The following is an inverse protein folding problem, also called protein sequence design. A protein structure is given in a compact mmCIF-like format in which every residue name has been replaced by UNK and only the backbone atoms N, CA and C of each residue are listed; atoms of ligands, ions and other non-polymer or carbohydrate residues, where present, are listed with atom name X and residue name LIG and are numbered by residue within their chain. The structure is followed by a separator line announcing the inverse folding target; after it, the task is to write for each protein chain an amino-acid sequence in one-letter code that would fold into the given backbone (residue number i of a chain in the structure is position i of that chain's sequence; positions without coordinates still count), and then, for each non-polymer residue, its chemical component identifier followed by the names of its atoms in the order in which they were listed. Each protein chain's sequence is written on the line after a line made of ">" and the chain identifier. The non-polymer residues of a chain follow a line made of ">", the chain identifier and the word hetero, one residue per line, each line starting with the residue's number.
data_IF_890435792140
#
_entry.id   IF_890435792140
#
_cell.length_a   1.000
_cell.length_b   1.000
_cell.length_c   1.000
_cell.angle_alpha   90.00
_cell.angle_beta   90.00
_cell.angle_gamma   90.00
#
_symmetry.space_group_name_H-M   'P 1'
#
loop_
_entity.id
_entity.type
_entity.pdbx_description
1 polymer ?
#
# COMPACT_ATOMS: atom_id res chain seq x y z
N UNK A 1 -26.88 5.99 -21.69
CA UNK A 1 -26.89 5.75 -20.49
C UNK A 1 -25.53 6.45 -19.42
N UNK A 2 -25.50 6.82 -18.78
CA UNK A 2 -24.78 7.57 -18.19
C UNK A 2 -23.78 6.71 -17.05
N UNK A 3 -22.65 7.38 -16.30
CA UNK A 3 -22.06 6.71 -15.37
C UNK A 3 -20.77 8.06 -14.63
N UNK A 4 -21.36 8.02 -13.34
CA UNK A 4 -20.85 9.03 -12.76
C UNK A 4 -18.92 8.70 -12.44
N UNK A 5 -17.82 9.06 -12.82
CA UNK A 5 -16.91 8.58 -12.41
C UNK A 5 -16.28 9.87 -10.86
N UNK A 6 -15.84 9.17 -9.86
CA UNK A 6 -15.44 9.58 -8.45
C UNK A 6 -13.69 9.77 -8.40
N UNK A 7 -12.83 10.18 -8.66
CA UNK A 7 -11.99 10.33 -8.16
C UNK A 7 -11.48 9.89 -6.46
N UNK A 8 -11.72 8.60 -6.19
CA UNK A 8 -10.81 8.71 -4.80
C UNK A 8 -9.28 8.55 -4.22
N UNK A 9 -8.67 8.95 -4.88
CA UNK A 9 -7.40 8.39 -5.15
C UNK A 9 -6.97 10.59 -5.18
N UNK A 10 -5.57 9.82 -4.11
CA UNK A 10 -4.86 11.25 -4.29
C UNK A 10 -3.78 11.57 -5.51
N UNK A 11 -4.16 10.64 -7.04
CA UNK A 11 -3.68 11.06 -7.81
C UNK A 11 -4.50 11.89 -8.77
N UNK A 12 -4.61 12.90 -9.44
CA UNK A 12 -5.13 13.12 -10.82
C UNK A 12 -5.07 12.01 -11.88
N UNK A 13 -6.76 12.18 -12.36
CA UNK A 13 -7.27 10.72 -13.17
C UNK A 13 -7.43 11.39 -14.32
N UNK A 14 -6.31 11.27 -15.60
CA UNK A 14 -6.95 11.43 -17.03
C UNK A 14 -8.33 10.40 -17.41
N UNK A 15 -9.18 11.51 -18.00
CA UNK A 15 -10.22 10.38 -18.56
C UNK A 15 -10.50 10.80 -20.03
N UNK A 16 -10.60 9.92 -20.84
CA UNK A 16 -10.62 9.83 -22.45
C UNK A 16 -11.92 9.32 -22.43
N UNK A 17 -12.93 10.17 -22.93
CA UNK A 17 -13.85 9.29 -23.88
C UNK A 17 -14.02 10.03 -25.54
N UNK A 18 -15.40 10.47 -25.81
CA UNK A 18 -16.07 10.87 -27.00
C UNK A 18 -15.48 12.17 -26.78
N UNK A 19 -15.53 13.25 -25.95
CA UNK A 19 -15.34 14.43 -25.68
C UNK A 19 -13.84 15.09 -25.77
N UNK A 20 -13.12 13.89 -26.00
CA UNK A 20 -11.14 14.11 -25.68
C UNK A 20 -11.46 13.61 -24.22
N UNK A 21 -9.95 14.13 -23.80
CA UNK A 21 -9.60 13.71 -22.41
C UNK A 21 -9.52 15.07 -21.42
N UNK A 22 -10.07 14.79 -20.41
CA UNK A 22 -9.83 15.82 -19.13
C UNK A 22 -9.09 14.96 -18.22
N UNK A 23 -8.55 16.05 -17.18
CA UNK A 23 -8.02 15.59 -15.96
C UNK A 23 -8.90 15.43 -15.31
N UNK A 24 -9.22 14.86 -14.24
CA UNK A 24 -10.21 14.59 -13.07
C UNK A 24 -9.64 14.35 -11.35
N UNK A 25 -9.55 16.02 -11.11
CA UNK A 25 -8.64 15.99 -9.56
C UNK A 25 -9.21 15.20 -8.34
N UNK A 26 -8.40 14.69 -7.58
CA UNK A 26 -8.47 14.29 -6.06
C UNK A 26 -9.77 14.55 -5.96
N UNK A 27 -10.86 13.90 -5.01
CA UNK A 27 -11.36 14.36 -4.53
C UNK A 27 -13.40 14.90 -5.39
N UNK A 28 -12.57 15.00 -6.60
CA UNK A 28 -13.43 15.18 -7.58
C UNK A 28 -14.25 14.19 -8.25
N UNK A 29 -15.45 14.50 -8.97
CA UNK A 29 -16.44 13.31 -9.76
C UNK A 29 -16.50 14.15 -11.24
N UNK A 30 -17.08 13.65 -12.39
CA UNK A 30 -17.71 13.62 -13.67
C UNK A 30 -18.56 12.93 -14.02
N UNK A 31 -19.72 12.81 -14.22
CA UNK A 31 -20.68 12.87 -14.94
C UNK A 31 -20.40 12.52 -16.62
N UNK A 32 -20.42 11.14 -17.47
CA UNK A 32 -20.13 10.70 -18.62
C UNK A 32 -21.48 10.36 -18.89
N UNK A 33 -22.06 11.46 -20.30
CA UNK A 33 -23.41 10.71 -20.83
C UNK A 33 -22.87 9.95 -22.37
N UNK A 34 -23.75 9.66 -22.76
CA UNK A 34 -24.10 8.94 -24.12
C UNK A 34 -22.91 8.59 -24.80
N UNK A 35 -22.20 7.70 -24.31
CA UNK A 35 -20.98 6.84 -24.82
C UNK A 35 -21.96 5.63 -25.53
N UNK A 36 -21.10 5.76 -26.71
CA UNK A 36 -21.73 5.13 -27.93
C UNK A 36 -21.56 3.08 -27.38
N UNK A 37 -22.53 2.82 -27.87
CA UNK A 37 -22.45 0.84 -27.70
C UNK A 37 -21.06 1.02 -28.49
N UNK A 38 -20.31 -0.07 -27.64
CA UNK A 38 -18.77 -0.95 -28.46
C UNK A 38 -17.81 0.08 -27.73
N UNK A 39 -17.98 1.56 -27.36
CA UNK A 39 -16.87 2.14 -27.17
C UNK A 39 -16.50 1.96 -25.66
N UNK A 40 -15.10 2.56 -25.71
CA UNK A 40 -14.48 2.44 -24.04
C UNK A 40 -14.24 3.99 -23.16
N UNK A 41 -14.39 4.51 -22.05
CA UNK A 41 -13.45 5.18 -21.51
C UNK A 41 -12.81 4.94 -21.29
N UNK A 42 -11.16 5.73 -21.33
CA UNK A 42 -9.70 5.01 -20.90
C UNK A 42 -9.50 5.47 -19.60
N UNK A 43 -9.33 5.51 -18.25
CA UNK A 43 -9.37 6.18 -17.57
C UNK A 43 -7.73 5.85 -17.26
N UNK A 44 -6.42 6.88 -16.81
CA UNK A 44 -5.35 6.90 -16.86
C UNK A 44 -4.98 7.64 -15.53
N UNK A 45 -4.39 6.64 -14.53
CA UNK A 45 -4.26 6.87 -13.30
C UNK A 45 -2.41 7.81 -13.47
N UNK A 46 -2.41 8.94 -13.36
CA UNK A 46 -1.18 10.09 -13.56
C UNK A 46 -0.37 9.91 -12.17
N UNK A 47 0.62 8.30 -12.30
CA UNK A 47 1.35 8.58 -10.85
C UNK A 47 2.42 9.22 -11.24
N UNK A 48 3.46 9.62 -10.30
CA UNK A 48 4.80 10.26 -10.34
C UNK A 48 6.06 9.28 -11.47
N UNK A 49 5.87 8.45 -11.73
CA UNK A 49 6.91 7.48 -12.24
C UNK A 49 6.46 6.57 -13.28
N UNK A 50 5.03 5.90 -13.03
CA UNK A 50 4.27 5.21 -14.45
C UNK A 50 2.57 5.26 -14.77
N UNK A 51 1.89 5.48 -15.63
CA UNK A 51 0.67 5.63 -16.05
C UNK A 51 0.04 4.06 -15.48
N UNK A 52 -1.22 4.16 -15.40
CA UNK A 52 -2.02 3.23 -15.06
C UNK A 52 -3.49 3.48 -16.04
N UNK A 53 -3.34 2.39 -17.06
CA UNK A 53 -4.34 2.70 -17.80
C UNK A 53 -5.47 1.60 -17.61
N UNK A 54 -6.81 2.12 -17.21
CA UNK A 54 -7.97 0.77 -17.40
C UNK A 54 -8.75 1.67 -18.03
N UNK A 55 -9.19 0.42 -19.18
CA UNK A 55 -10.24 0.38 -20.12
C UNK A 55 -11.62 0.46 -19.39
N UNK A 56 -12.49 1.24 -19.91
CA UNK A 56 -13.59 0.99 -18.95
C UNK A 56 -14.77 0.80 -20.01
N UNK A 57 -15.63 -0.58 -20.30
CA UNK A 57 -16.49 -0.50 -21.47
C UNK A 57 -17.56 0.57 -21.36
N UNK A 58 -18.27 0.09 -22.42
CA UNK A 58 -19.97 1.11 -22.33
C UNK A 58 -20.86 -0.34 -21.91
N UNK A 59 -20.63 -1.21 -22.25
CA UNK A 59 -21.58 -2.11 -21.50
C UNK A 59 -21.13 -2.25 -20.29
N UNK A 60 -20.43 -1.86 -19.28
CA UNK A 60 -20.52 -1.49 -17.69
C UNK A 60 -21.32 -0.55 -17.31
N UNK A 61 -21.90 0.85 -18.11
CA UNK A 61 -22.70 2.24 -18.00
C UNK A 61 -24.12 1.66 -17.41
N UNK A 62 -24.19 1.51 -16.12
CA UNK A 62 -25.17 0.87 -15.68
C UNK A 62 -25.96 2.22 -14.80
N UNK A 63 -26.49 3.68 -15.36
CA UNK A 63 -26.71 4.60 -14.60
C UNK A 63 -26.06 4.28 -12.94
N UNK A 64 -25.10 4.66 -12.36
CA UNK A 64 -24.21 4.17 -11.44
C UNK A 64 -23.30 5.60 -11.16
N UNK A 65 -22.70 5.46 -9.62
CA UNK A 65 -21.55 6.56 -9.36
C UNK A 65 -20.37 5.00 -9.32
N UNK A 66 -19.07 5.19 -10.18
CA UNK A 66 -18.04 4.77 -9.97
C UNK A 66 -17.37 5.26 -9.17
N UNK A 67 -16.84 4.39 -7.91
CA UNK A 67 -15.59 4.98 -7.34
C UNK A 67 -14.20 4.13 -7.76
N UNK A 68 -13.16 5.21 -8.61
CA UNK A 68 -12.04 5.03 -9.01
C UNK A 68 -10.75 5.11 -7.44
N UNK A 69 -10.69 3.88 -7.28
CA UNK A 69 -10.28 3.70 -5.97
C UNK A 69 -8.47 2.88 -6.28
N UNK A 70 -7.89 3.05 -5.29
CA UNK A 70 -6.59 2.56 -5.60
C UNK A 70 -6.43 1.05 -4.49
N UNK A 71 -6.18 -0.10 -5.04
CA UNK A 71 -6.49 -0.98 -4.29
C UNK A 71 -5.21 -1.04 -3.17
N UNK A 72 -5.17 -1.44 -2.09
CA UNK A 72 -3.99 -1.26 -0.72
C UNK A 72 -3.27 -2.03 -1.34
N UNK A 73 -2.79 -3.00 -2.24
CA UNK A 73 -1.58 -3.39 -2.69
C UNK A 73 -1.18 -2.33 -3.52
N UNK A 74 -2.14 -2.08 -4.75
CA UNK A 74 -1.35 -1.34 -5.71
C UNK A 74 -0.41 0.18 -4.81
N UNK A 75 -1.28 0.41 -4.02
CA UNK A 75 -0.86 1.56 -2.84
C UNK A 75 0.64 1.29 -2.25
N UNK A 76 0.68 -0.08 -2.00
CA UNK A 76 2.13 -0.82 -1.45
C UNK A 76 2.95 -0.70 -2.77
N UNK A 77 2.76 -1.18 -3.80
CA UNK A 77 3.55 -1.26 -4.73
C UNK A 77 3.72 0.25 -5.31
N UNK A 78 2.95 0.65 -5.79
CA UNK A 78 3.77 2.39 -5.54
C UNK A 78 4.33 3.26 -4.94
N UNK A 79 4.18 2.95 -3.59
CA UNK A 79 4.99 3.29 -2.08
C UNK A 79 6.10 3.20 -2.26
N UNK A 80 6.49 1.70 -2.07
CA UNK A 80 7.66 1.10 -2.61
C UNK A 80 8.38 1.49 -4.11
N UNK A 81 7.28 1.69 -4.56
CA UNK A 81 8.44 2.23 -5.95
C UNK A 81 9.00 3.83 -5.78
N UNK A 82 8.34 4.51 -5.28
CA UNK A 82 8.19 5.58 -5.04
C UNK A 82 9.58 5.61 -4.23
N UNK A 83 9.31 5.78 -2.84
CA UNK A 83 10.62 5.11 -1.83
C UNK A 83 12.17 4.49 -2.72
N UNK A 84 11.90 3.59 -2.80
CA UNK A 84 13.28 2.90 -4.10
C UNK A 84 13.86 3.99 -4.68
N UNK A 85 13.11 4.62 -5.32
CA UNK A 85 13.39 5.51 -6.56
C UNK A 85 14.01 7.04 -6.04
N UNK A 86 13.25 7.57 -4.68
CA UNK A 86 13.76 8.25 -4.55
C UNK A 86 15.12 8.46 -3.45
N UNK A 87 15.14 7.06 -3.23
CA UNK A 87 16.62 6.82 -2.41
C UNK A 87 17.29 6.17 -3.54
N UNK A 88 17.23 5.71 -4.79
CA UNK A 88 18.40 5.56 -6.08
C UNK A 88 19.07 7.19 -6.30
N UNK A 89 17.92 8.30 -6.38
CA UNK A 89 18.19 9.26 -7.09
C UNK A 89 19.32 10.07 -6.24
N UNK A 90 19.53 9.51 -5.11
CA UNK A 90 20.75 9.88 -3.35
C UNK A 90 21.67 8.81 -3.26
N UNK A 91 21.77 8.23 -3.60
CA UNK A 91 22.66 7.34 -3.14
C UNK A 91 23.27 6.35 -4.27
N UNK A 92 24.46 6.22 -4.45
CA UNK A 92 24.53 4.69 -5.45
C UNK A 92 24.97 4.21 -4.18
N UNK A 93 24.49 3.32 -3.78
CA UNK A 93 24.78 1.99 -2.99
C UNK A 93 23.74 1.68 -2.15
N UNK A 94 23.58 0.39 -2.12
CA UNK A 94 22.43 -1.02 -1.39
C UNK A 94 21.21 -0.30 -1.86
N UNK A 95 20.55 -1.76 -2.13
CA UNK A 95 19.09 -1.67 -2.64
C UNK A 95 18.77 -1.69 -1.01
N UNK A 96 17.17 -0.73 -0.34
CA UNK A 96 16.69 -0.32 -0.04
C UNK A 96 15.66 -1.37 0.69
N UNK A 97 16.11 -2.10 2.24
CA UNK A 97 15.84 -2.59 2.68
C UNK A 97 14.35 -2.45 3.61
N UNK A 98 13.48 -2.76 3.17
CA UNK A 98 12.19 -2.83 3.96
C UNK A 98 11.36 -4.05 4.74
N UNK A 99 10.43 -4.17 5.46
CA UNK A 99 10.30 -5.28 5.75
C UNK A 99 8.26 -5.00 5.90
N UNK A 100 7.53 -5.75 6.21
CA UNK A 100 5.96 -6.19 6.52
C UNK A 100 6.19 -6.75 7.81
N UNK A 101 5.47 -5.85 9.10
CA UNK A 101 5.14 -7.43 10.12
C UNK A 101 3.81 -7.75 9.52
N UNK A 102 3.18 -9.01 9.60
CA UNK A 102 1.78 -9.32 9.72
C UNK A 102 1.71 -9.52 11.22
N UNK A 103 0.89 -9.08 11.99
CA UNK A 103 0.61 -9.81 13.22
C UNK A 103 -0.84 -11.01 13.00
N UNK A 104 0.12 -12.32 12.73
CA UNK A 104 -1.04 -13.27 12.52
C UNK A 104 -1.35 -13.70 13.94
N UNK A 105 -1.22 -13.40 15.04
CA UNK A 105 -1.28 -13.68 16.55
C UNK A 105 -2.47 -13.19 17.45
N UNK A 106 -3.21 -13.85 17.77
CA UNK A 106 -4.07 -13.14 19.22
C UNK A 106 -3.69 -12.52 20.22
N UNK A 107 -2.68 -12.10 19.54
CA UNK A 107 -1.83 -11.32 21.21
C UNK A 107 -1.35 -9.49 20.21
N UNK A 108 -0.96 -8.68 21.13
CA UNK A 108 -0.83 -7.26 20.46
C UNK A 108 0.93 -7.28 20.30
N UNK A 109 1.77 -6.60 19.79
CA UNK A 109 2.73 -6.98 19.44
C UNK A 109 3.50 -5.11 19.66
N UNK A 110 4.32 -4.88 20.45
CA UNK A 110 4.83 -3.64 20.76
C UNK A 110 6.14 -3.47 19.21
N UNK A 111 6.15 -2.83 18.90
CA UNK A 111 7.52 -2.80 17.75
C UNK A 111 7.94 -0.73 18.46
N UNK A 112 9.01 -1.49 18.68
CA UNK A 112 10.35 0.20 18.56
C UNK A 112 11.12 -0.12 17.42
N UNK A 113 10.82 1.55 17.11
CA UNK A 113 11.84 1.60 15.66
C UNK A 113 12.41 3.23 16.12
N UNK A 114 13.50 3.54 15.45
CA UNK A 114 13.68 5.21 15.22
C UNK A 114 12.57 5.94 15.45
N UNK A 115 11.45 5.84 15.34
CA UNK A 115 10.49 7.01 15.21
C UNK A 115 9.69 6.79 16.41
N UNK A 116 9.59 5.63 17.02
CA UNK A 116 9.73 5.17 18.52
C UNK A 116 8.61 3.80 18.96
N UNK A 117 7.82 3.46 19.56
CA UNK A 117 6.99 2.47 19.99
C UNK A 117 6.35 2.59 19.78
N UNK A 118 5.44 1.54 19.14
CA UNK A 118 4.01 1.30 18.66
C UNK A 118 3.74 0.44 18.67
N UNK A 119 1.89 0.37 19.09
CA UNK A 119 1.12 -1.37 19.14
C UNK A 119 0.68 -1.47 17.55
N UNK A 120 1.39 -2.82 17.19
CA UNK A 120 0.10 -3.69 16.07
C UNK A 120 -0.69 -4.91 16.90
N UNK A 121 -1.67 -4.49 16.68
CA UNK A 121 -2.83 -4.92 17.29
C UNK A 121 -3.03 -6.88 16.18
N UNK A 122 -3.66 -7.86 16.63
CA UNK A 122 -4.39 -8.71 16.59
C UNK A 122 -4.88 -8.10 14.74
N UNK A 123 -4.33 -9.13 13.95
CA UNK A 123 -4.97 -9.02 12.56
C UNK A 123 -4.40 -7.76 11.69
N UNK A 124 -3.62 -7.11 12.38
CA UNK A 124 -2.87 -5.88 11.62
C UNK A 124 -1.63 -6.18 11.01
N UNK A 125 -1.03 -4.99 10.01
CA UNK A 125 0.36 -5.13 9.70
C UNK A 125 0.59 -4.05 9.00
N UNK A 126 2.08 -3.56 9.64
CA UNK A 126 2.89 -2.74 9.66
C UNK A 126 4.12 -2.87 9.09
N UNK A 127 4.39 -2.04 7.58
CA UNK A 127 6.21 -1.98 6.78
C UNK A 127 6.60 -0.85 7.89
N UNK A 128 7.83 -1.33 7.76
CA UNK A 128 8.93 -0.69 8.38
C UNK A 128 9.64 -0.18 7.06
N UNK A 129 9.61 0.93 6.87
CA UNK A 129 11.26 1.48 5.48
C UNK A 129 12.32 2.37 5.93
N UNK A 130 13.05 2.60 5.32
CA UNK A 130 14.20 3.62 5.21
C UNK A 130 15.17 2.95 6.67
N UNK A 131 15.05 1.68 7.02
CA UNK A 131 16.00 0.96 8.04
C UNK A 131 17.53 1.34 7.92
N UNK A 132 17.88 2.13 8.53
CA UNK A 132 19.38 2.01 8.14
C UNK A 132 20.12 0.63 8.27
N UNK A 133 21.49 0.05 7.48
CA UNK A 133 22.04 -0.56 7.71
C UNK A 133 22.62 -0.39 9.29
N UNK A 134 22.94 -1.69 9.55
CA UNK A 134 23.02 -2.13 10.96
C UNK A 134 22.26 -1.45 11.98
N UNK A 135 20.89 -1.00 11.85
CA UNK A 135 20.00 -0.94 12.67
C UNK A 135 18.96 -1.77 13.71
N UNK A 136 18.70 -1.84 14.38
CA UNK A 136 17.65 -2.94 15.33
C UNK A 136 16.57 -2.40 15.51
N UNK A 137 15.76 -3.41 15.15
CA UNK A 137 13.95 -3.30 15.75
C UNK A 137 13.96 -4.23 17.25
N UNK A 138 13.09 -3.54 17.72
CA UNK A 138 13.20 -4.29 18.99
C UNK A 138 11.00 -4.86 18.75
N UNK A 139 11.07 -6.05 18.85
CA UNK A 139 9.52 -6.93 19.09
C UNK A 139 9.10 -7.13 20.36
N UNK A 140 8.27 -6.91 21.11
CA UNK A 140 7.75 -7.68 22.35
C UNK A 140 6.15 -8.15 21.99
N UNK A 141 5.93 -9.18 21.79
CA UNK A 141 4.76 -9.93 21.94
C UNK A 141 4.32 -10.09 23.74
N UNK A 142 3.22 -9.21 23.64
CA UNK A 142 2.51 -9.62 24.92
C UNK A 142 1.93 -10.75 24.92
N UNK A 143 2.03 -11.17 26.42
CA UNK A 143 1.29 -12.25 26.51
C UNK A 143 1.37 -12.47 27.84
N UNK A 144 0.13 -13.18 28.17
CA UNK A 144 -0.80 -13.10 29.55
C UNK A 144 -0.24 -13.29 30.64
N UNK A 145 1.46 -14.27 30.74
CA UNK A 145 2.09 -14.57 31.57
C UNK A 145 3.49 -13.61 31.81
N UNK A 146 4.12 -13.45 30.36
CA UNK A 146 5.17 -12.66 30.79
C UNK A 146 5.65 -12.37 29.09
N UNK A 147 5.46 -11.47 29.20
CA UNK A 147 5.96 -10.59 27.90
C UNK A 147 7.38 -11.15 26.93
N UNK A 148 7.32 -11.13 25.77
CA UNK A 148 8.59 -11.93 25.00
C UNK A 148 9.33 -10.74 23.91
N UNK A 149 10.44 -10.63 24.46
CA UNK A 149 11.29 -9.79 23.39
C UNK A 149 11.83 -10.24 22.11
N UNK A 150 12.24 -10.15 21.48
CA UNK A 150 13.12 -10.11 20.22
C UNK A 150 13.46 -9.41 19.65
N UNK A 151 14.92 -8.67 19.69
CA UNK A 151 16.13 -7.99 18.96
C UNK A 151 16.27 -8.67 17.22
N UNK A 152 15.04 -7.67 16.35
CA UNK A 152 15.14 -7.93 15.45
C UNK A 152 16.76 -7.18 14.50
N UNK A 153 17.35 -7.66 13.67
CA UNK A 153 18.48 -6.90 13.16
C UNK A 153 17.64 -6.38 11.91
N UNK A 154 18.22 -5.13 11.82
CA UNK A 154 18.04 -4.98 10.20
C UNK A 154 19.25 -6.04 8.93
N UNK A 155 19.87 -6.99 9.32
CA UNK A 155 20.16 -7.92 8.39
C UNK A 155 19.22 -8.98 8.21
N UNK A 156 17.82 -8.74 9.05
CA UNK A 156 16.93 -9.76 8.49
C UNK A 156 15.74 -9.37 7.72
N UNK A 157 16.21 -8.06 7.42
CA UNK A 157 14.87 -7.54 6.05
C UNK A 157 15.65 -7.53 4.89
N UNK A 158 14.29 -9.02 4.35
CA UNK A 158 14.67 -9.34 3.23
C UNK A 158 13.87 -9.09 2.30
N UNK A 159 12.56 -7.54 2.33
CA UNK A 159 12.11 -7.23 1.35
C UNK A 159 10.74 -7.98 1.29
N UNK A 160 10.12 -8.62 2.36
CA UNK A 160 9.24 -9.47 2.25
C UNK A 160 8.65 -9.25 4.00
N UNK A 161 7.12 -10.13 3.31
CA UNK A 161 6.34 -9.98 4.61
C UNK A 161 6.78 -11.04 6.04
N UNK A 162 6.70 -10.66 7.20
CA UNK A 162 7.28 -11.76 7.94
C UNK A 162 6.08 -11.87 8.61
N UNK A 163 6.05 -13.13 9.63
CA UNK A 163 4.71 -13.20 10.36
C UNK A 163 5.08 -13.38 12.09
N UNK A 164 4.46 -12.72 12.55
CA UNK A 164 4.72 -12.38 14.34
C UNK A 164 4.54 -14.03 14.51
N UNK A 165 3.60 -14.60 14.34
CA UNK A 165 4.18 -16.19 14.87
C UNK A 165 5.32 -17.19 14.35
N UNK A 166 5.94 -16.68 13.00
CA UNK A 166 6.83 -17.37 13.04
C UNK A 166 8.01 -16.63 13.48
N UNK A 167 8.10 -15.12 13.99
CA UNK A 167 9.44 -14.82 14.54
C UNK A 167 9.37 -15.47 15.98
N UNK A 168 8.11 -15.46 16.54
CA UNK A 168 8.22 -15.91 18.20
C UNK A 168 7.89 -17.54 18.22
N UNK A 169 8.27 -18.05 17.06
CA UNK A 169 7.86 -19.23 17.19
C UNK A 169 8.04 -20.53 18.34
N UNK A 170 9.31 -20.16 18.51
CA UNK A 170 9.86 -20.82 19.60
C UNK A 170 9.60 -19.78 21.21
N UNK A 171 8.85 -19.02 21.45
CA UNK A 171 8.54 -18.22 22.66
C UNK A 171 7.39 -18.12 22.69
N UNK A 172 6.01 -18.48 21.65
CA UNK A 172 4.65 -19.36 22.26
C UNK A 172 4.15 -20.84 22.29
N UNK A 173 5.45 -21.46 21.87
CA UNK A 173 5.43 -22.60 22.99
C UNK A 173 5.48 -23.25 24.12
N UNK A 174 6.64 -21.91 24.60
CA UNK A 174 6.88 -22.06 25.99
C UNK A 174 5.60 -21.60 26.70
N UNK A 175 4.69 -21.11 26.63
CA UNK A 175 3.46 -19.95 27.10
C UNK A 175 2.01 -21.05 27.35
#
# INVERSE_FOLDING_TARGET
>A
KWCTFENDTQYSVMITDKDGTRALDPGKSTTNYDIPAGSHVILVLKLPKTDKTIHFPSSRYNNSTQKITLSDQLLIKLWQKSVVEKLKSKIGEEEPKWCTFENDTQYSVMITDKDGTRALDPGKSTTNYDIPAGSHMILVLKLPKEDKKIDFPSSRFNNSMQKISQIFANQMKKN
#
